data_IF_903092208375
#
_entry.id   IF_903092208375
#
_cell.length_a   1.000
_cell.length_b   1.000
_cell.length_c   1.000
_cell.angle_alpha   90.00
_cell.angle_beta   90.00
_cell.angle_gamma   90.00
#
_symmetry.space_group_name_H-M   'P 1'
#
loop_
_entity.id
_entity.type
_entity.pdbx_description
1 polymer ?
#
# COMPACT_ATOMS: atom_id res chain seq x y z
N UNK A 1 -22.38 -6.28 -0.82
CA UNK A 1 -22.16 -7.73 -1.68
C UNK A 1 -20.52 -7.59 -0.97
N UNK A 2 -20.31 -9.08 -0.77
CA UNK A 2 -18.87 -9.45 -0.12
C UNK A 2 -18.09 -10.18 -1.27
N UNK A 3 -16.77 -10.17 -1.48
CA UNK A 3 -16.45 -10.81 -2.96
C UNK A 3 -16.45 -11.96 -3.19
N UNK A 4 -16.56 -12.95 -2.35
CA UNK A 4 -16.37 -14.93 -2.26
C UNK A 4 -17.83 -14.86 -2.14
N UNK A 5 -19.30 -14.09 -2.39
CA UNK A 5 -20.29 -14.34 -3.12
C UNK A 5 -20.57 -13.28 -4.38
N UNK A 6 -19.05 -13.34 -5.14
CA UNK A 6 -18.62 -12.58 -6.91
C UNK A 6 -17.83 -13.15 -6.89
N UNK A 7 -17.12 -15.06 -6.62
CA UNK A 7 -16.27 -15.59 -7.88
C UNK A 7 -14.97 -15.38 -6.87
N UNK A 8 -14.97 -14.39 -5.69
CA UNK A 8 -13.36 -15.25 -4.99
C UNK A 8 -13.56 -16.12 -4.11
N UNK A 9 -12.36 -17.32 -4.49
CA UNK A 9 -12.83 -18.01 -3.78
C UNK A 9 -11.50 -17.89 -2.22
N UNK A 10 -10.83 -16.55 -2.30
CA UNK A 10 -10.16 -16.07 -0.96
C UNK A 10 -10.49 -14.80 -1.14
N UNK A 11 -10.71 -13.96 -0.36
CA UNK A 11 -10.60 -12.90 0.88
C UNK A 11 -10.03 -12.42 1.82
N UNK A 12 -9.02 -11.18 1.68
CA UNK A 12 -8.37 -11.09 3.14
C UNK A 12 -8.33 -9.86 3.01
N UNK A 13 -8.90 -9.18 4.26
CA UNK A 13 -8.94 -7.78 3.86
C UNK A 13 -9.94 -7.15 4.90
N UNK A 14 -9.89 -6.20 4.34
CA UNK A 14 -11.31 -5.11 5.03
C UNK A 14 -12.83 -5.14 4.57
N UNK A 15 -13.40 -5.04 4.75
CA UNK A 15 -15.53 -5.41 4.50
C UNK A 15 -15.83 -3.90 4.29
N UNK A 16 -15.14 -2.89 5.10
CA UNK A 16 -15.86 -1.22 4.99
C UNK A 16 -14.94 -0.23 4.86
N UNK A 17 -15.41 0.73 4.55
CA UNK A 17 -14.32 1.86 3.88
C UNK A 17 -13.83 2.07 5.33
N UNK A 18 -14.56 2.33 6.28
CA UNK A 18 -14.01 2.87 8.00
C UNK A 18 -13.71 2.19 8.53
N UNK A 19 -13.85 0.95 8.42
CA UNK A 19 -12.53 -0.23 8.76
C UNK A 19 -11.18 0.14 8.02
N UNK A 20 -11.37 0.16 6.91
CA UNK A 20 -9.92 0.54 6.11
C UNK A 20 -9.00 1.09 6.11
N UNK A 21 -9.40 2.56 7.28
CA UNK A 21 -8.98 3.58 7.25
C UNK A 21 -8.05 3.48 8.52
N UNK A 22 -7.98 2.41 9.22
CA UNK A 22 -7.23 2.03 10.52
C UNK A 22 -5.94 1.02 9.79
N UNK A 23 -4.76 1.33 9.99
CA UNK A 23 -3.44 0.58 9.18
C UNK A 23 -3.62 -0.09 10.67
N UNK A 24 -4.01 -0.02 11.55
CA UNK A 24 -3.85 -1.31 12.95
C UNK A 24 -5.00 -1.51 13.81
N UNK A 25 -5.67 -2.12 12.56
CA UNK A 25 -7.17 -2.25 13.21
C UNK A 25 -7.05 -3.81 13.98
N UNK A 26 -7.85 -4.13 14.69
CA UNK A 26 -8.21 -4.91 15.79
C UNK A 26 -8.03 -6.26 14.86
N UNK A 27 -8.68 -6.59 13.97
CA UNK A 27 -8.89 -7.36 12.47
C UNK A 27 -8.95 -6.97 11.42
N UNK A 28 -9.01 -8.41 10.74
CA UNK A 28 -9.58 -8.07 9.31
C UNK A 28 -10.65 -9.40 9.20
N UNK A 29 -10.85 -9.43 7.83
CA UNK A 29 -11.79 -10.48 7.55
C UNK A 29 -11.33 -11.77 6.74
N UNK A 30 -11.53 -12.54 6.60
CA UNK A 30 -11.22 -13.95 5.73
C UNK A 30 -12.09 -14.51 5.56
N UNK A 31 -12.82 -14.16 4.59
CA UNK A 31 -14.04 -15.09 3.48
C UNK A 31 -15.19 -14.89 5.10
N UNK A 32 -15.89 -13.76 5.61
CA UNK A 32 -16.35 -13.21 6.35
C UNK A 32 -16.41 -13.73 7.70
N UNK A 33 -15.20 -14.21 7.97
CA UNK A 33 -14.65 -14.56 8.90
C UNK A 33 -13.67 -13.28 10.01
N UNK A 34 -13.66 -13.19 11.35
CA UNK A 34 -12.68 -12.08 11.98
C UNK A 34 -11.68 -12.81 12.07
N UNK A 35 -10.23 -12.61 11.36
CA UNK A 35 -9.22 -12.33 11.74
C UNK A 35 -8.77 -11.31 12.72
N UNK A 36 -8.63 -12.08 14.47
CA UNK A 36 -8.18 -10.94 15.00
C UNK A 36 -6.48 -10.89 14.59
N UNK A 37 -5.76 -9.26 15.02
CA UNK A 37 -4.48 -9.06 14.82
C UNK A 37 -4.12 -8.11 16.11
N UNK A 38 -3.35 -9.22 16.67
CA UNK A 38 -2.24 -9.53 17.73
C UNK A 38 -1.75 -7.98 18.21
N UNK A 39 -2.17 -6.92 19.18
CA UNK A 39 -1.66 -6.38 20.14
C UNK A 39 -2.28 -4.89 19.39
N UNK A 40 -3.39 -5.00 18.67
CA UNK A 40 -4.00 -3.68 17.96
C UNK A 40 -5.71 -3.68 19.02
N UNK A 41 -5.62 -2.40 18.69
CA UNK A 41 -7.00 -2.14 19.65
C UNK A 41 -7.78 -1.68 18.64
N UNK A 42 -7.62 -0.88 17.57
CA UNK A 42 -7.93 0.23 17.00
C UNK A 42 -6.90 1.51 17.12
N UNK A 43 -7.07 2.23 15.75
CA UNK A 43 -6.39 3.81 15.80
C UNK A 43 -5.50 3.71 15.17
N UNK A 44 -4.72 4.34 15.72
CA UNK A 44 -2.93 5.08 14.56
C UNK A 44 -1.96 4.08 14.89
N UNK A 45 -1.49 3.13 15.89
CA UNK A 45 -0.66 2.41 17.08
C UNK A 45 -1.01 1.19 17.28
N UNK A 46 -0.08 0.04 16.91
CA UNK A 46 -0.36 -1.15 17.34
C UNK A 46 0.82 -2.39 16.72
N UNK A 47 0.38 -3.51 17.47
CA UNK A 47 1.75 -4.44 17.07
C UNK A 47 1.43 -5.13 15.72
N UNK A 48 0.53 -5.42 15.29
CA UNK A 48 0.44 -5.78 13.66
C UNK A 48 -0.23 -4.87 12.84
N UNK A 49 0.70 -4.56 11.64
CA UNK A 49 0.54 -3.26 10.65
C UNK A 49 -0.37 -4.26 9.44
N UNK A 50 -1.83 -3.85 9.25
CA UNK A 50 -2.62 -4.85 8.96
C UNK A 50 -2.07 -5.03 7.50
N UNK A 51 -1.39 -3.68 6.31
CA UNK A 51 -1.26 -4.04 5.44
C UNK A 51 0.07 -4.85 5.07
N UNK A 52 0.87 -5.15 6.18
CA UNK A 52 2.11 -6.67 6.06
C UNK A 52 1.23 -7.72 5.77
N UNK A 53 0.56 -7.90 6.71
CA UNK A 53 -0.75 -8.82 6.92
C UNK A 53 -1.28 -9.60 5.64
N UNK A 54 -1.90 -8.64 4.79
CA UNK A 54 -2.52 -8.78 3.79
C UNK A 54 -1.26 -8.68 2.24
N UNK A 55 -0.31 -7.89 2.40
CA UNK A 55 0.41 -8.28 1.91
C UNK A 55 1.73 -9.86 1.67
N UNK A 56 1.66 -10.47 3.07
CA UNK A 56 1.94 -12.07 3.31
C UNK A 56 0.78 -12.89 2.93
N UNK A 57 -0.42 -12.72 3.01
CA UNK A 57 -1.47 -13.44 2.41
C UNK A 57 -1.30 -13.71 1.05
N UNK A 58 -0.99 -12.53 0.21
CA UNK A 58 -1.37 -12.38 -1.21
C UNK A 58 0.02 -13.02 -1.69
N UNK A 59 1.43 -13.30 -1.31
CA UNK A 59 2.56 -14.06 -1.64
C UNK A 59 2.19 -15.49 -1.32
N UNK A 60 1.42 -15.82 0.11
CA UNK A 60 0.83 -17.08 -0.33
C UNK A 60 -0.01 -17.18 -0.88
N UNK A 61 -0.84 -16.64 -1.64
CA UNK A 61 -1.57 -16.95 -2.15
C UNK A 61 -0.95 -17.52 -3.72
N UNK A 62 -0.26 -17.12 -3.85
CA UNK A 62 0.50 -17.16 -5.13
C UNK A 62 1.21 -18.19 -4.81
N UNK A 63 2.09 -18.60 -4.17
CA UNK A 63 2.64 -19.52 -3.85
C UNK A 63 1.69 -20.96 -3.63
N UNK A 64 0.29 -21.02 -2.89
CA UNK A 64 -0.17 -22.07 -2.91
C UNK A 64 -1.06 -22.31 -4.25
N UNK A 65 -1.22 -21.24 -5.63
CA UNK A 65 -1.62 -21.69 -6.41
C UNK A 65 -0.47 -21.84 -8.00
N UNK A 66 0.70 -21.74 -7.35
CA UNK A 66 1.52 -21.88 -8.57
C UNK A 66 1.51 -22.76 -9.63
N UNK A 67 0.95 -23.74 -9.10
CA UNK A 67 0.68 -25.05 -10.32
C UNK A 67 -0.77 -24.82 -11.01
N UNK A 68 -1.56 -23.89 -11.06
CA UNK A 68 -2.76 -23.46 -11.83
C UNK A 68 -2.95 -22.17 -12.23
N UNK A 69 -3.71 -21.99 -12.91
CA UNK A 69 -4.26 -20.41 -13.22
C UNK A 69 -4.64 -20.12 -12.15
N UNK A 70 -4.69 -18.59 -11.84
CA UNK A 70 -5.08 -17.99 -10.64
C UNK A 70 -5.45 -16.43 -11.03
N UNK A 71 -6.14 -15.71 -10.56
CA UNK A 71 -6.35 -14.11 -10.32
C UNK A 71 -6.06 -13.67 -9.33
N UNK A 72 -5.00 -13.12 -8.88
CA UNK A 72 -4.96 -12.00 -8.04
C UNK A 72 -5.27 -10.57 -8.05
N UNK A 73 -6.79 -9.90 -7.19
CA UNK A 73 -6.42 -8.89 -6.98
C UNK A 73 -6.15 -8.50 -5.83
N UNK A 74 -5.36 -7.14 -5.24
CA UNK A 74 -4.41 -6.92 -4.08
C UNK A 74 -4.75 -5.22 -4.48
N UNK A 75 -5.99 -4.89 -3.88
CA UNK A 75 -6.48 -3.58 -3.91
C UNK A 75 -6.07 -2.95 -2.30
N UNK A 76 -4.62 -2.69 -2.47
CA UNK A 76 -3.94 -2.22 -1.00
C UNK A 76 -4.29 -0.72 -0.91
N UNK A 77 -4.71 -0.69 0.45
CA UNK A 77 -5.21 0.76 0.68
C UNK A 77 -3.69 1.85 0.49
N UNK A 78 -3.00 1.54 1.22
CA UNK A 78 -1.45 2.36 1.13
C UNK A 78 -1.42 2.95 -0.26
N UNK A 79 -1.01 4.45 -0.44
CA UNK A 79 -0.48 5.39 0.90
C UNK A 79 -1.73 6.10 0.70
N UNK A 80 -2.94 5.49 1.00
CA UNK A 80 -4.43 5.97 1.51
C UNK A 80 -3.94 7.27 3.25
N UNK A 81 -4.36 8.27 3.61
CA UNK A 81 -4.35 8.48 4.72
C UNK A 81 -5.12 7.96 5.66
N UNK A 82 -5.06 7.56 6.86
CA UNK A 82 -4.71 8.04 7.77
C UNK A 82 -2.74 8.14 7.90
N UNK A 83 -2.13 8.44 6.70
CA UNK A 83 -0.53 8.23 6.62
C UNK A 83 0.39 7.69 8.07
N UNK A 84 -0.32 6.61 8.14
CA UNK A 84 0.59 5.67 9.08
C UNK A 84 1.59 4.27 8.03
N UNK A 85 2.83 4.48 9.13
CA UNK A 85 3.63 3.37 8.56
C UNK A 85 4.64 2.88 9.54
N UNK A 86 5.10 1.67 9.92
CA UNK A 86 5.91 0.81 10.67
C UNK A 86 7.39 2.19 11.26
N UNK A 87 7.76 2.53 12.45
CA UNK A 87 8.96 3.27 12.20
C UNK A 87 10.12 2.28 11.55
N UNK A 88 9.86 1.37 11.85
CA UNK A 88 11.11 0.09 11.22
C UNK A 88 10.81 -0.30 9.92
N UNK A 89 9.78 -0.02 9.55
CA UNK A 89 9.85 0.33 7.66
C UNK A 89 10.87 0.19 6.74
N UNK A 90 11.23 -0.98 6.08
CA UNK A 90 12.94 -0.36 5.56
C UNK A 90 12.82 0.56 4.29
N UNK A 91 11.46 1.34 3.77
CA UNK A 91 11.12 1.92 3.03
C UNK A 91 12.20 3.45 3.56
N UNK A 92 12.14 3.70 5.05
CA UNK A 92 12.20 4.37 5.62
C UNK A 92 14.27 5.00 5.45
N UNK A 93 14.60 3.58 5.09
CA UNK A 93 16.54 3.90 4.72
C UNK A 93 16.80 4.37 3.43
N UNK A 94 15.80 4.51 2.96
CA UNK A 94 15.49 5.21 1.08
C UNK A 94 15.88 6.89 1.49
N UNK A 95 15.54 7.14 3.06
CA UNK A 95 15.85 8.43 3.17
C UNK A 95 16.28 8.55 4.38
N UNK A 96 16.98 7.71 4.46
CA UNK A 96 17.61 8.07 6.21
C UNK A 96 18.90 9.63 5.90
N UNK A 97 19.62 9.60 4.79
CA UNK A 97 20.70 10.66 4.57
C UNK A 97 19.93 11.63 3.71
N UNK A 98 18.46 11.84 3.31
CA UNK A 98 17.96 13.08 2.79
C UNK A 98 17.80 14.33 3.82
N UNK A 99 18.08 15.39 3.39
CA UNK A 99 18.29 16.88 4.79
C UNK A 99 16.73 16.93 4.79
N UNK A 100 15.58 16.85 4.40
CA UNK A 100 13.89 16.84 4.16
C UNK A 100 13.72 15.83 5.36
N UNK A 101 13.98 14.99 5.79
CA UNK A 101 13.53 14.20 6.72
C UNK A 101 13.63 14.43 8.30
N UNK A 102 14.81 15.23 8.40
CA UNK A 102 14.92 15.98 9.88
C UNK A 102 14.59 17.43 9.89
N UNK A 103 13.79 17.90 8.44
CA UNK A 103 13.35 19.12 8.27
C UNK A 103 11.94 19.03 9.55
N UNK A 104 11.68 20.20 10.30
CA UNK A 104 10.71 20.37 11.14
C UNK A 104 9.74 21.27 10.55
N UNK A 105 9.70 21.98 9.56
CA UNK A 105 8.87 22.39 8.75
C UNK A 105 8.21 21.43 7.64
N UNK A 106 8.55 20.20 7.62
CA UNK A 106 7.92 18.97 6.69
C UNK A 106 7.29 18.09 8.04
N UNK A 107 6.33 18.50 7.21
CA UNK A 107 5.00 17.53 8.76
C UNK A 107 5.51 15.93 8.37
N UNK A 108 5.41 15.15 9.92
CA UNK A 108 5.57 13.90 9.79
C UNK A 108 4.50 12.86 8.87
N UNK A 109 2.91 13.31 8.82
CA UNK A 109 2.14 12.74 7.41
C UNK A 109 2.91 12.88 6.43
N UNK A 110 3.59 14.53 5.59
CA UNK A 110 4.23 14.17 4.58
C UNK A 110 5.61 13.37 4.48
N UNK A 111 6.41 12.82 5.37
CA UNK A 111 7.04 11.73 5.55
C UNK A 111 6.35 10.72 5.48
N UNK A 112 5.33 10.27 6.16
CA UNK A 112 4.89 8.86 6.15
C UNK A 112 4.15 8.36 4.72
N UNK A 113 3.83 9.46 3.71
CA UNK A 113 3.09 9.27 2.81
C UNK A 113 4.27 9.06 2.32
N UNK A 114 5.77 9.87 1.86
CA UNK A 114 6.66 9.21 0.71
C UNK A 114 7.22 7.93 1.13
N UNK A 115 7.19 7.35 2.39
CA UNK A 115 7.71 6.24 3.01
C UNK A 115 6.76 5.47 2.81
N UNK A 116 5.54 5.70 2.77
CA UNK A 116 4.55 4.57 2.12
C UNK A 116 4.22 4.40 0.40
N UNK A 117 4.52 5.31 -0.40
CA UNK A 117 4.85 5.30 -1.52
C UNK A 117 5.81 4.09 -1.48
N UNK A 118 6.99 4.16 -1.11
CA UNK A 118 8.54 3.65 -1.78
C UNK A 118 7.98 2.20 -1.08
N UNK A 119 7.61 1.74 -0.14
CA UNK A 119 6.40 0.70 0.56
C UNK A 119 5.59 -0.39 -0.57
N UNK A 120 5.33 0.66 -1.03
CA UNK A 120 4.25 0.04 -2.20
C UNK A 120 5.19 -0.62 -3.65
N UNK A 121 6.28 0.31 -3.68
CA UNK A 121 6.97 -0.05 -4.72
C UNK A 121 7.78 -1.12 -4.43
N UNK A 122 8.52 -1.68 -3.02
CA UNK A 122 8.98 -2.24 -2.70
C UNK A 122 7.95 -3.94 -2.58
N UNK A 123 6.63 -3.72 -2.31
CA UNK A 123 5.73 -4.29 -2.47
C UNK A 123 5.36 -4.94 -3.61
N UNK A 124 5.52 -4.44 -4.94
CA UNK A 124 5.30 -4.95 -6.11
C UNK A 124 6.55 -5.52 -6.46
N UNK A 125 7.73 -5.12 -6.14
CA UNK A 125 8.99 -5.86 -6.46
C UNK A 125 8.79 -7.14 -5.68
N UNK A 126 8.33 -7.42 -4.32
CA UNK A 126 8.03 -8.70 -3.97
C UNK A 126 7.43 -9.79 -4.29
N UNK A 127 5.87 -9.13 -5.13
CA UNK A 127 5.40 -9.91 -6.27
C UNK A 127 6.33 -10.54 -7.62
N UNK A 128 7.13 -9.22 -7.95
CA UNK A 128 7.40 -9.95 -9.17
C UNK A 128 8.55 -10.54 -8.71
N UNK A 129 9.34 -10.43 -7.63
CA UNK A 129 10.87 -11.60 -7.49
C UNK A 129 10.16 -12.67 -7.10
N UNK A 130 8.77 -13.17 -6.73
CA UNK A 130 8.17 -13.81 -6.19
C UNK A 130 8.04 -14.52 -7.60
N UNK A 131 7.35 -14.14 -8.21
CA UNK A 131 7.10 -14.73 -9.86
C UNK A 131 7.95 -15.15 -10.74
N UNK A 132 9.04 -14.34 -10.72
CA UNK A 132 10.28 -14.84 -11.19
C UNK A 132 10.78 -16.25 -10.77
N UNK A 133 11.27 -16.15 -9.17
CA UNK A 133 11.36 -17.35 -8.43
C UNK A 133 10.77 -18.77 -8.34
N UNK A 134 9.40 -18.56 -8.63
CA UNK A 134 8.57 -19.55 -9.29
C UNK A 134 8.44 -20.34 -11.01
N UNK A 135 9.17 -19.32 -11.40
CA UNK A 135 9.22 -19.86 -12.56
C UNK A 135 7.84 -19.75 -13.36
N UNK A 136 7.16 -18.60 -12.90
CA UNK A 136 5.84 -18.33 -13.47
C UNK A 136 5.64 -16.49 -13.79
N UNK A 137 7.13 -15.94 -14.51
CA UNK A 137 6.87 -14.41 -14.77
C UNK A 137 6.36 -14.29 -16.02
N UNK A 138 6.45 -15.56 -17.03
CA UNK A 138 6.63 -15.63 -18.80
C UNK A 138 5.11 -16.11 -19.01
N UNK A 139 4.46 -16.29 -18.01
CA UNK A 139 3.21 -16.75 -18.31
C UNK A 139 2.31 -15.61 -17.12
N UNK A 140 2.51 -15.05 -16.62
CA UNK A 140 1.79 -13.83 -15.83
C UNK A 140 1.71 -12.69 -16.02
N UNK A 141 0.01 -11.93 -16.51
CA UNK A 141 0.33 -10.81 -16.66
C UNK A 141 0.02 -9.84 -15.50
N UNK A 142 0.53 -8.71 -15.14
CA UNK A 142 0.81 -7.84 -14.14
C UNK A 142 0.32 -6.55 -14.42
N UNK A 143 -0.72 -6.16 -13.62
CA UNK A 143 -1.64 -4.43 -13.95
C UNK A 143 -0.56 -3.60 -12.79
N UNK A 144 0.12 -2.79 -12.86
CA UNK A 144 -0.56 -1.71 -11.64
C UNK A 144 -0.32 -0.44 -11.95
N UNK A 145 -2.05 0.08 -11.36
CA UNK A 145 -2.33 1.13 -11.35
C UNK A 145 -2.96 1.95 -10.20
N UNK A 146 -2.89 3.30 -10.38
CA UNK A 146 -3.54 3.90 -9.05
C UNK A 146 -5.23 3.78 -9.22
N UNK A 147 -6.10 4.22 -8.45
CA UNK A 147 -7.41 4.07 -8.51
C UNK A 147 -8.19 5.50 -8.61
N UNK A 148 -6.81 6.74 -8.58
CA UNK A 148 -7.40 8.00 -8.60
C UNK A 148 -5.79 8.50 -8.72
N UNK A 149 -5.75 9.80 -8.79
CA UNK A 149 -4.66 10.94 -8.93
C UNK A 149 -4.18 10.97 -7.44
N UNK A 150 -2.42 11.43 -7.37
CA UNK A 150 -1.74 11.69 -6.16
C UNK A 150 -2.63 12.51 -5.26
N UNK A 151 -2.34 12.52 -3.84
CA UNK A 151 -2.69 13.41 -2.96
C UNK A 151 -2.16 14.79 -3.33
N UNK A 152 -2.98 15.71 -3.44
CA UNK A 152 -2.59 17.64 -3.10
C UNK A 152 -2.65 18.05 -1.70
N UNK A 153 -3.10 17.78 -0.69
CA UNK A 153 -3.46 17.94 0.80
C UNK A 153 -1.91 18.50 1.09
N UNK A 154 -0.65 18.07 1.05
CA UNK A 154 0.50 18.74 1.46
C UNK A 154 0.96 19.70 0.66
N UNK A 155 -0.07 20.20 0.30
CA UNK A 155 0.63 21.72 -0.17
C UNK A 155 0.61 22.57 0.70
N UNK A 156 1.33 23.88 0.70
CA UNK A 156 1.15 25.45 1.50
C UNK A 156 1.77 26.53 0.64
N UNK A 157 1.89 27.40 1.54
CA UNK A 157 1.95 28.86 0.65
C UNK A 157 3.85 28.73 0.23
N UNK A 158 4.68 27.72 1.00
CA UNK A 158 6.46 27.62 0.55
C UNK A 158 6.33 26.70 -0.68
N UNK A 159 5.10 25.33 -0.57
CA UNK A 159 5.02 24.32 -1.68
C UNK A 159 3.67 23.92 -2.35
N UNK A 160 3.22 25.50 -3.48
CA UNK A 160 2.07 25.26 -3.71
C UNK A 160 1.57 23.94 -4.52
N UNK A 161 2.68 23.06 -4.94
CA UNK A 161 2.22 21.62 -5.74
C UNK A 161 2.53 20.85 -4.96
N UNK A 162 2.74 21.08 -3.57
CA UNK A 162 3.03 19.69 -2.49
C UNK A 162 4.61 19.95 -2.35
N UNK A 163 5.37 19.43 -1.53
CA UNK A 163 6.81 19.03 -1.43
C UNK A 163 7.03 18.53 -1.95
N UNK A 164 6.87 17.58 -2.38
CA UNK A 164 7.76 16.41 -3.70
C UNK A 164 7.35 16.89 -5.36
N UNK A 165 6.67 17.95 -5.32
CA UNK A 165 6.18 18.87 -6.62
C UNK A 165 5.07 18.11 -7.30
N UNK A 166 4.23 18.63 -8.59
CA UNK A 166 3.50 17.70 -9.16
C UNK A 166 4.16 16.37 -9.06
N UNK A 167 3.38 15.57 -9.55
CA UNK A 167 2.95 14.20 -10.31
C UNK A 167 3.45 14.58 -11.85
N UNK A 168 5.08 13.74 -11.96
CA UNK A 168 5.53 14.43 -13.69
C UNK A 168 5.85 13.03 -13.95
N UNK A 169 5.53 12.43 -15.57
CA UNK A 169 6.10 11.50 -16.00
C UNK A 169 7.72 11.31 -15.98
N UNK A 170 8.09 10.72 -15.63
CA UNK A 170 9.88 10.41 -15.63
C UNK A 170 10.52 11.06 -16.47
N UNK A 171 10.10 9.91 -17.58
CA UNK A 171 10.06 10.04 -19.38
C UNK A 171 10.85 11.41 -19.86
N UNK A 172 9.22 11.79 -20.30
CA UNK A 172 9.34 13.35 -21.06
C UNK A 172 9.03 14.46 -19.97
N UNK A 173 8.86 14.06 -18.30
CA UNK A 173 8.78 15.47 -17.81
C UNK A 173 7.09 16.00 -17.68
N UNK A 174 6.54 15.36 -18.93
CA UNK A 174 4.96 16.33 -18.51
C UNK A 174 4.50 15.84 -16.95
N UNK A 175 3.45 16.74 -16.82
CA UNK A 175 3.01 16.78 -15.55
C UNK A 175 1.40 15.98 -15.65
N UNK A 176 1.44 15.03 -15.27
CA UNK A 176 0.00 14.30 -14.76
C UNK A 176 -1.33 15.31 -14.55
N UNK A 177 -1.91 15.11 -15.42
CA UNK A 177 -3.84 15.98 -14.80
C UNK A 177 -4.11 15.45 -13.72
N UNK A 178 -4.81 16.15 -13.11
CA UNK A 178 -5.69 16.23 -12.11
C UNK A 178 -5.24 15.41 -10.34
N UNK A 179 -5.37 15.47 -9.95
CA UNK A 179 -5.27 14.69 -8.27
C UNK A 179 -6.43 13.44 -8.04
N UNK A 180 -6.17 13.76 -6.54
CA UNK A 180 -7.65 13.22 -5.97
C UNK A 180 -8.52 14.06 -5.30
N UNK A 181 -9.55 13.83 -5.68
CA UNK A 181 -10.54 14.51 -5.29
C UNK A 181 -11.79 14.62 -5.55
#
# INVERSE_FOLDING_TARGET
GVPEKHGFDVFYGYYDQVHAHSFFPPYLIRNSEEVKLDGNIGGRQGKTYSHYAIMDEALEFIKRNQDRPFFCYLPITPPHGMYDIPADDTAWKLYENDSWIQNPAITQDTKNYAAMVSMVDHNLKQVLDLLKKLDLEKNTIVFFTGDNGGQDRFRSKKYPRGFFGPNVNPVNKTEFRGGKG
#
